data_IF_259211741965
#
_entry.id   IF_259211741965
#
_cell.length_a   1.000
_cell.length_b   1.000
_cell.length_c   1.000
_cell.angle_alpha   90.00
_cell.angle_beta   90.00
_cell.angle_gamma   90.00
#
_symmetry.space_group_name_H-M   'P 1'
#
loop_
_entity.id
_entity.type
_entity.pdbx_description
1 polymer ?
#
# COMPACT_ATOMS: atom_id res chain seq x y z
N UNK A 1 17.29 3.58 40.17
CA UNK A 1 15.98 3.55 39.96
C UNK A 1 16.12 3.51 38.64
N UNK A 2 14.84 2.21 39.32
CA UNK A 2 14.14 1.56 37.73
C UNK A 2 13.32 2.99 36.97
N UNK A 3 13.47 3.17 35.55
CA UNK A 3 13.44 3.77 34.79
C UNK A 3 11.82 3.95 34.32
N UNK A 4 10.61 4.18 34.42
CA UNK A 4 9.44 3.65 34.31
C UNK A 4 9.41 3.21 33.18
N UNK A 5 9.25 2.36 32.76
CA UNK A 5 8.81 1.88 31.09
C UNK A 5 7.23 2.68 30.60
N UNK A 6 8.27 3.50 29.42
CA UNK A 6 7.17 4.08 28.62
C UNK A 6 6.21 3.11 27.84
N UNK A 7 5.13 2.83 27.78
CA UNK A 7 4.53 1.49 27.40
C UNK A 7 4.76 1.41 25.86
N UNK A 8 5.28 0.36 25.50
CA UNK A 8 5.66 0.32 23.75
C UNK A 8 4.56 0.93 23.04
N UNK A 9 5.02 1.89 22.43
CA UNK A 9 4.12 2.62 20.95
C UNK A 9 3.42 1.42 20.06
N UNK A 10 2.07 1.82 20.18
CA UNK A 10 1.18 0.85 19.15
C UNK A 10 1.53 1.07 17.78
N UNK A 11 1.05 0.43 16.65
CA UNK A 11 1.08 0.54 15.23
C UNK A 11 0.60 2.03 14.72
N UNK A 12 -0.91 2.30 16.07
CA UNK A 12 -1.29 3.55 15.38
C UNK A 12 -0.44 4.62 15.93
N UNK A 13 0.14 4.78 17.64
CA UNK A 13 0.99 5.68 17.23
C UNK A 13 2.51 6.10 16.63
N UNK A 14 2.36 5.10 15.97
CA UNK A 14 3.81 5.08 14.74
C UNK A 14 3.45 6.19 13.41
N UNK A 15 2.01 5.15 13.28
CA UNK A 15 1.67 6.26 12.25
C UNK A 15 0.52 7.43 12.48
N UNK A 16 0.80 8.00 13.38
CA UNK A 16 0.43 9.14 13.90
C UNK A 16 1.67 9.77 13.83
N UNK A 17 2.50 9.51 14.64
CA UNK A 17 4.55 10.13 14.66
C UNK A 17 4.99 10.44 13.35
N UNK A 18 4.18 9.80 12.35
CA UNK A 18 4.88 9.98 10.59
C UNK A 18 4.55 11.57 10.39
N UNK A 19 5.83 12.18 9.94
CA UNK A 19 5.92 13.53 9.21
C UNK A 19 4.75 13.49 8.23
N UNK A 20 3.53 13.65 8.46
CA UNK A 20 2.71 13.81 7.38
C UNK A 20 2.57 14.62 6.34
N UNK A 21 3.05 16.16 6.86
CA UNK A 21 3.63 17.13 6.22
C UNK A 21 4.67 16.55 4.88
N UNK A 22 6.03 16.13 5.86
CA UNK A 22 6.91 15.88 4.29
C UNK A 22 6.37 14.46 3.55
N UNK A 23 5.21 13.79 4.21
CA UNK A 23 4.55 12.88 3.33
C UNK A 23 4.16 13.18 2.40
N UNK A 24 3.34 13.89 2.59
CA UNK A 24 2.49 15.02 1.52
C UNK A 24 3.06 14.99 0.48
N UNK A 25 3.88 15.97 0.93
CA UNK A 25 4.84 16.87 -0.19
C UNK A 25 5.41 15.70 -0.98
N UNK A 26 5.75 14.64 -0.82
CA UNK A 26 6.81 13.84 -1.57
C UNK A 26 6.02 12.62 -2.17
N UNK A 27 4.48 12.60 -1.60
CA UNK A 27 3.24 11.56 -2.28
C UNK A 27 2.90 12.42 -3.46
N UNK A 28 2.47 14.08 -3.04
CA UNK A 28 1.81 14.93 -3.96
C UNK A 28 3.29 14.92 -5.51
N UNK A 29 4.52 14.59 -5.33
CA UNK A 29 5.62 15.20 -5.95
C UNK A 29 5.63 13.45 -6.54
N UNK A 30 5.89 12.95 -6.40
CA UNK A 30 6.11 11.25 -6.59
C UNK A 30 5.07 9.89 -6.70
N UNK A 31 3.75 10.40 -6.35
CA UNK A 31 2.82 9.59 -6.11
C UNK A 31 3.20 8.16 -5.22
N UNK A 32 4.22 8.55 -4.70
CA UNK A 32 4.49 7.56 -3.61
C UNK A 32 5.76 7.89 -2.57
N UNK A 33 5.33 7.87 -1.69
CA UNK A 33 6.67 8.15 -0.09
C UNK A 33 6.63 7.25 1.20
N UNK A 34 7.89 7.53 1.66
CA UNK A 34 7.99 5.95 2.83
C UNK A 34 7.62 6.84 3.87
N UNK A 35 7.25 6.12 5.16
CA UNK A 35 6.71 5.86 5.98
C UNK A 35 8.06 6.17 7.18
N UNK A 36 8.11 6.47 8.81
CA UNK A 36 8.80 6.02 9.42
C UNK A 36 8.81 4.26 9.69
N UNK A 37 9.62 3.85 11.05
CA UNK A 37 8.85 2.27 11.25
C UNK A 37 7.68 2.27 11.74
N UNK A 38 7.12 1.71 11.03
CA UNK A 38 5.17 1.23 11.46
C UNK A 38 5.45 -0.19 12.70
N UNK A 39 6.48 -0.73 12.15
CA UNK A 39 6.18 -2.55 13.09
C UNK A 39 7.57 -2.66 13.08
N UNK A 40 7.77 -3.17 14.58
CA UNK A 40 8.87 -4.28 14.89
C UNK A 40 9.73 -5.33 14.02
N UNK A 41 10.64 -5.63 14.10
CA UNK A 41 11.07 -6.76 13.10
C UNK A 41 10.25 -8.26 13.65
N UNK A 42 9.69 -8.09 15.07
CA UNK A 42 9.78 -9.14 15.69
C UNK A 42 8.14 -9.29 14.97
N UNK A 43 7.23 -7.99 15.14
CA UNK A 43 5.67 -8.04 14.59
C UNK A 43 5.47 -8.31 12.96
N UNK A 44 6.69 -8.26 12.32
CA UNK A 44 7.18 -8.53 10.94
C UNK A 44 7.26 -9.70 10.65
N UNK A 45 8.22 -10.36 11.41
CA UNK A 45 8.11 -12.01 11.40
C UNK A 45 6.67 -13.07 11.67
N UNK A 46 6.27 -12.36 12.68
CA UNK A 46 4.76 -13.02 13.26
C UNK A 46 4.01 -12.81 12.15
N UNK A 47 3.63 -11.43 11.09
CA UNK A 47 2.57 -11.33 10.44
C UNK A 47 3.23 -12.02 8.98
N UNK A 48 4.56 -12.16 9.00
CA UNK A 48 5.09 -13.15 7.87
C UNK A 48 4.80 -14.31 7.70
N UNK A 49 4.87 -14.86 9.09
CA UNK A 49 4.55 -16.17 9.41
C UNK A 49 2.94 -16.76 9.10
N UNK A 50 2.16 -15.86 9.22
CA UNK A 50 0.75 -16.22 8.86
C UNK A 50 0.48 -16.36 7.54
N UNK A 51 1.64 -15.91 6.79
CA UNK A 51 1.61 -16.23 5.27
C UNK A 51 0.86 -18.15 4.87
N UNK A 52 1.59 -18.73 5.92
CA UNK A 52 1.28 -20.54 5.61
C UNK A 52 -0.23 -20.83 6.37
N UNK A 53 -0.51 -19.89 7.20
CA UNK A 53 -2.08 -20.00 7.91
C UNK A 53 -3.60 -20.02 6.63
N UNK A 54 -3.52 -20.94 5.65
CA UNK A 54 -4.55 -20.78 4.95
C UNK A 54 -5.81 -20.48 4.66
N UNK A 55 -6.28 -20.45 6.58
CA UNK A 55 -7.50 -20.04 6.78
C UNK A 55 -7.95 -19.38 7.09
N UNK A 56 -6.80 -18.01 6.91
CA UNK A 56 -7.12 -16.45 7.25
C UNK A 56 -7.13 -15.74 5.95
N UNK A 57 -7.34 -16.28 4.79
CA UNK A 57 -7.48 -16.27 3.49
C UNK A 57 -8.76 -16.36 2.86
N UNK A 58 -8.95 -15.44 2.22
CA UNK A 58 -10.15 -16.10 1.34
C UNK A 58 -9.89 -16.57 -0.04
N UNK A 59 -8.58 -15.92 -0.22
CA UNK A 59 -8.22 -17.01 -1.77
C UNK A 59 -6.49 -16.55 -1.71
N UNK A 60 -5.72 -17.54 -2.50
CA UNK A 60 -4.58 -17.00 -2.93
C UNK A 60 -4.60 -17.17 -4.63
N UNK A 61 -3.72 -15.74 -4.73
CA UNK A 61 -3.38 -16.01 -6.56
C UNK A 61 -1.77 -16.34 -6.94
N UNK A 62 -2.02 -17.36 -7.57
CA UNK A 62 -0.41 -17.61 -8.62
C UNK A 62 -0.24 -16.76 -9.16
N UNK A 63 0.39 -15.50 -9.31
CA UNK A 63 0.74 -14.48 -10.26
C UNK A 63 1.31 -14.69 -11.46
N UNK A 64 1.17 -15.91 -11.70
CA UNK A 64 2.22 -16.28 -13.02
C UNK A 64 0.92 -16.50 -13.55
N UNK A 65 0.07 -17.43 -13.20
CA UNK A 65 -1.54 -17.82 -14.21
C UNK A 65 -2.08 -16.35 -14.57
N UNK A 66 -1.81 -15.46 -14.29
CA UNK A 66 -3.09 -14.15 -14.50
C UNK A 66 -1.62 -13.27 -15.38
N UNK A 67 -0.55 -13.64 -15.60
CA UNK A 67 0.01 -12.53 -16.31
C UNK A 67 0.58 -11.55 -15.46
N UNK A 68 0.57 -11.49 -14.17
CA UNK A 68 0.61 -10.35 -13.48
C UNK A 68 2.49 -10.18 -12.86
N UNK A 69 2.99 -11.25 -13.66
CA UNK A 69 4.45 -11.46 -13.35
C UNK A 69 4.74 -13.00 -12.54
N UNK A 70 5.59 -13.06 -11.56
CA UNK A 70 5.80 -14.29 -10.90
C UNK A 70 5.87 -14.19 -9.08
N UNK A 71 5.23 -15.55 -8.48
CA UNK A 71 5.36 -15.05 -7.08
C UNK A 71 3.79 -15.42 -6.46
N UNK A 72 3.49 -15.52 -4.95
CA UNK A 72 2.05 -15.35 -4.96
C UNK A 72 1.64 -14.52 -3.97
N UNK A 73 0.73 -14.11 -3.91
CA UNK A 73 -0.10 -13.42 -3.12
C UNK A 73 -1.58 -14.04 -2.57
N UNK A 74 -2.22 -13.63 -1.19
CA UNK A 74 -3.53 -14.40 -0.49
C UNK A 74 -3.74 -12.93 -0.33
N UNK A 75 -5.34 -12.96 0.20
CA UNK A 75 -6.57 -11.79 0.61
C UNK A 75 -6.86 -12.42 1.54
N UNK A 76 -6.63 -11.63 2.68
CA UNK A 76 -7.12 -12.10 3.80
C UNK A 76 -9.08 -12.14 3.70
N UNK A 77 -9.86 -12.84 5.18
CA UNK A 77 -11.05 -13.06 5.39
C UNK A 77 -10.90 -10.80 5.34
N UNK A 78 -12.35 -10.89 6.27
CA UNK A 78 -12.59 -9.68 7.09
C UNK A 78 -12.40 -9.69 8.79
N UNK A 79 -11.81 -10.91 8.79
CA UNK A 79 -11.18 -11.15 10.49
C UNK A 79 -9.70 -10.89 10.09
N UNK A 80 -9.48 -10.18 10.07
CA UNK A 80 -8.15 -9.12 10.51
C UNK A 80 -7.34 -9.71 11.57
N UNK A 81 -6.10 -9.70 11.16
CA UNK A 81 -5.21 -9.90 12.56
C UNK A 81 -5.33 -8.39 13.09
N UNK A 82 -5.29 -7.81 14.08
CA UNK A 82 -5.38 -6.95 15.01
C UNK A 82 -4.62 -5.81 14.52
N UNK A 83 -3.40 -5.86 14.45
CA UNK A 83 -2.14 -5.12 13.56
C UNK A 83 -2.69 -4.70 12.39
N UNK A 84 -3.33 -5.16 11.57
CA UNK A 84 -3.62 -5.27 10.34
C UNK A 84 -4.98 -4.01 9.98
N UNK A 85 -6.18 -4.14 10.57
CA UNK A 85 -7.09 -3.43 11.17
C UNK A 85 -6.71 -2.15 11.90
N UNK A 86 -5.67 -2.37 13.21
CA UNK A 86 -5.57 -0.81 13.88
C UNK A 86 -4.23 0.00 12.72
N UNK A 87 -3.79 -0.99 11.90
CA UNK A 87 -2.95 0.20 11.02
C UNK A 87 -4.17 0.64 9.69
N UNK A 88 -5.21 0.27 9.27
CA UNK A 88 -6.03 0.66 8.16
C UNK A 88 -6.69 1.98 8.77
N UNK A 89 -6.91 2.01 10.18
CA UNK A 89 -8.20 2.61 10.92
C UNK A 89 -7.31 3.79 11.26
N UNK A 90 -6.12 3.59 11.55
CA UNK A 90 -4.89 5.00 12.36
C UNK A 90 -4.11 5.86 10.51
N UNK A 91 -4.18 5.04 9.26
CA UNK A 91 -3.51 5.80 8.28
C UNK A 91 -5.17 6.90 7.97
N UNK A 92 -5.96 5.92 7.56
CA UNK A 92 -7.35 6.62 6.65
C UNK A 92 -7.61 8.16 6.63
N UNK A 93 -7.31 8.29 8.23
CA UNK A 93 -7.60 10.03 8.63
C UNK A 93 -6.86 10.91 8.06
N UNK A 94 -5.39 10.19 8.14
CA UNK A 94 -4.23 11.23 7.33
C UNK A 94 -4.15 10.98 5.77
N UNK A 95 -4.74 9.63 5.65
CA UNK A 95 -4.96 9.77 3.61
C UNK A 95 -6.24 10.22 3.08
N UNK A 96 -7.27 10.45 4.01
CA UNK A 96 -8.40 11.18 2.99
C UNK A 96 -7.77 12.64 3.07
N UNK A 97 -7.45 13.77 3.69
CA UNK A 97 -6.94 14.97 3.20
C UNK A 97 -6.49 14.94 1.78
N UNK A 98 -5.10 13.54 1.72
CA UNK A 98 -4.39 13.91 0.27
C UNK A 98 -5.14 13.63 -1.07
N UNK A 99 -5.93 12.38 -0.70
CA UNK A 99 -7.01 12.17 -1.91
C UNK A 99 -8.48 12.90 -1.95
N UNK A 100 -8.62 13.98 -1.08
CA UNK A 100 -9.78 15.21 -1.49
C UNK A 100 -9.10 16.14 -2.12
N UNK A 101 -7.98 16.51 -1.71
CA UNK A 101 -7.24 17.52 -2.78
C UNK A 101 -6.74 17.20 -3.37
N UNK A 102 -6.40 15.72 -3.86
CA UNK A 102 -5.87 15.46 -5.38
C UNK A 102 -7.15 15.23 -6.11
N UNK A 103 -8.47 14.55 -5.36
CA UNK A 103 -9.56 14.80 -6.31
C UNK A 103 -9.96 16.15 -6.54
N UNK A 104 -10.05 17.18 -5.53
CA UNK A 104 -10.08 18.74 -6.06
C UNK A 104 -9.43 19.39 -7.03
N UNK A 105 -7.85 18.99 -7.34
CA UNK A 105 -6.75 19.28 -8.26
C UNK A 105 -7.09 18.68 -9.62
N UNK A 106 -7.86 17.59 -9.44
CA UNK A 106 -8.06 16.69 -10.60
C UNK A 106 -9.61 17.37 -10.78
N UNK A 107 -10.26 18.08 -10.51
CA UNK A 107 -11.85 18.61 -10.48
C UNK A 107 -12.66 16.89 -10.70
N UNK A 108 -12.86 15.73 -9.84
CA UNK A 108 -13.13 14.51 -9.90
C UNK A 108 -13.84 15.25 -8.57
N UNK A 109 -14.97 14.00 -8.54
CA UNK A 109 -15.57 13.75 -6.75
C UNK A 109 -14.76 13.02 -5.93
N UNK A 110 -14.86 13.47 -4.43
CA UNK A 110 -14.42 13.05 -3.31
C UNK A 110 -15.63 12.27 -2.54
N UNK A 111 -16.35 11.09 -3.17
CA UNK A 111 -17.12 10.64 -2.33
C UNK A 111 -16.44 9.78 -0.86
N UNK A 112 -15.42 9.85 -0.59
CA UNK A 112 -15.13 8.96 0.87
C UNK A 112 -15.43 10.32 1.93
N UNK A 113 -16.25 9.13 2.89
CA UNK A 113 -16.48 9.95 4.18
C UNK A 113 -15.33 10.38 5.17
N UNK A 114 -15.48 10.54 6.54
CA UNK A 114 -14.56 10.71 7.68
C UNK A 114 -14.11 9.27 7.99
N UNK A 115 -15.16 8.78 7.88
CA UNK A 115 -14.84 7.15 8.84
C UNK A 115 -14.80 5.87 8.20
N UNK A 116 -13.30 5.58 7.83
CA UNK A 116 -13.05 3.99 7.22
C UNK A 116 -14.23 3.25 7.29
N UNK A 117 -14.97 3.02 8.39
CA UNK A 117 -16.09 1.85 8.44
C UNK A 117 -17.50 2.26 7.29
N UNK A 118 -17.61 3.42 7.80
CA UNK A 118 -19.02 3.66 6.46
C UNK A 118 -18.23 4.18 4.78
N UNK A 119 -17.02 4.00 4.77
CA UNK A 119 -16.65 4.13 3.90
C UNK A 119 -16.53 2.95 2.75
N UNK A 120 -16.74 1.97 3.79
CA UNK A 120 -16.63 0.25 3.92
C UNK A 120 -17.90 -0.18 3.11
N UNK A 121 -19.03 0.39 4.25
CA UNK A 121 -20.74 -0.04 4.03
C UNK A 121 -21.00 0.72 2.86
N UNK A 122 -20.26 1.73 2.07
CA UNK A 122 -20.42 2.20 0.44
C UNK A 122 -19.57 1.14 0.10
N UNK A 123 -18.53 0.73 0.23
CA UNK A 123 -18.51 -0.06 -1.04
C UNK A 123 -19.70 -1.70 -0.82
N UNK A 124 -19.78 -1.86 0.02
CA UNK A 124 -20.60 -3.38 0.18
C UNK A 124 -21.90 -3.07 -0.35
N UNK A 125 -22.40 -1.91 0.38
CA UNK A 125 -23.70 -1.82 -0.72
C UNK A 125 -23.62 -1.41 -1.82
N UNK A 126 -22.75 -0.76 -2.53
CA UNK A 126 -21.97 -0.68 -4.22
C UNK A 126 -21.62 -2.08 -4.80
N UNK A 127 -22.12 -3.39 -3.62
CA UNK A 127 -21.67 -4.76 -4.35
C UNK A 127 -20.19 -5.33 -4.31
N UNK A 128 -19.30 -4.40 -3.82
CA UNK A 128 -18.29 -5.08 -3.51
C UNK A 128 -17.49 -5.26 -2.24
N UNK A 129 -18.07 -6.48 -1.36
CA UNK A 129 -17.74 -7.14 -0.14
C UNK A 129 -16.70 -7.39 0.07
N UNK A 130 -15.45 -8.17 -0.77
CA UNK A 130 -14.37 -8.68 -0.58
C UNK A 130 -13.52 -7.85 0.04
N UNK A 131 -13.13 -8.71 1.33
CA UNK A 131 -11.39 -8.04 1.43
C UNK A 131 -10.47 -7.81 0.61
N UNK A 132 -10.20 -6.40 0.50
CA UNK A 132 -8.86 -6.21 -0.26
C UNK A 132 -7.15 -6.43 0.60
N UNK A 133 -7.35 -6.81 1.61
CA UNK A 133 -6.27 -6.75 2.11
C UNK A 133 -5.64 -7.70 2.43
N UNK A 134 -4.20 -7.91 1.80
CA UNK A 134 -3.28 -8.81 0.88
C UNK A 134 -1.73 -8.98 1.72
N UNK A 135 -1.24 -10.62 1.92
CA UNK A 135 -0.10 -10.66 2.37
C UNK A 135 0.66 -11.50 0.82
N UNK A 136 1.56 -10.67 0.26
CA UNK A 136 2.63 -10.94 -0.54
C UNK A 136 3.85 -11.94 -0.42
N UNK A 137 4.29 -12.67 -1.56
CA UNK A 137 5.30 -13.66 -1.49
C UNK A 137 6.12 -13.40 -2.49
N UNK A 138 7.05 -13.48 -3.06
CA UNK A 138 8.15 -13.15 -3.90
C UNK A 138 9.36 -14.27 -3.63
N UNK A 139 9.72 -15.24 -4.04
CA UNK A 139 11.21 -15.67 -3.84
C UNK A 139 12.46 -15.19 -4.91
N UNK A 140 13.25 -15.58 -5.08
CA UNK A 140 14.26 -15.37 -6.15
C UNK A 140 13.88 -15.60 -7.48
N UNK A 141 14.38 -14.79 -8.76
CA UNK A 141 13.41 -14.75 -10.24
C UNK A 141 11.81 -14.22 -10.15
N UNK A 142 11.07 -13.94 -8.60
CA UNK A 142 9.88 -13.54 -9.19
C UNK A 142 10.19 -11.91 -8.82
N UNK A 143 8.74 -11.49 -9.29
CA UNK A 143 8.47 -10.31 -9.80
C UNK A 143 7.38 -9.72 -10.13
N UNK A 144 6.25 -8.22 -10.19
CA UNK A 144 5.27 -7.73 -10.24
C UNK A 144 5.72 -7.04 -11.39
N UNK A 145 4.26 -7.31 -12.44
CA UNK A 145 4.65 -6.40 -13.43
C UNK A 145 3.90 -4.54 -13.68
N UNK A 146 4.02 -3.71 -14.16
CA UNK A 146 3.89 -2.53 -13.91
C UNK A 146 2.25 -2.36 -14.24
N UNK A 147 1.59 -2.28 -13.04
CA UNK A 147 -0.05 -1.96 -13.07
C UNK A 147 -1.04 -1.45 -12.42
N UNK A 148 -2.00 -1.83 -12.57
CA UNK A 148 -2.68 -0.42 -11.14
C UNK A 148 -4.00 -1.04 -10.79
N UNK A 149 -3.83 -1.07 -9.11
CA UNK A 149 -4.86 -1.77 -8.45
C UNK A 149 -6.32 -1.09 -8.24
N UNK A 150 -7.35 -1.18 -9.82
CA UNK A 150 -8.33 -0.78 -10.11
C UNK A 150 -9.22 -1.71 -10.02
N UNK A 151 -9.70 -2.12 -8.91
CA UNK A 151 -11.12 -3.20 -8.47
C UNK A 151 -12.12 -2.69 -7.99
N UNK A 152 -13.00 -2.97 -8.95
CA UNK A 152 -14.64 -2.09 -8.98
C UNK A 152 -14.53 -0.60 -8.92
N UNK A 153 -15.49 0.01 -8.94
CA UNK A 153 -16.51 1.27 -9.04
C UNK A 153 -16.06 2.29 -7.67
N UNK A 154 -15.96 1.90 -6.50
CA UNK A 154 -15.66 2.06 -5.30
C UNK A 154 -14.02 2.11 -5.23
N UNK A 155 -13.10 2.91 -5.40
CA UNK A 155 -12.01 2.99 -5.48
C UNK A 155 -11.40 4.22 -4.37
N UNK A 156 -10.74 3.92 -3.36
CA UNK A 156 -9.69 4.98 -2.58
C UNK A 156 -8.15 5.40 -3.18
N UNK A 157 -7.51 6.39 -3.47
CA UNK A 157 -7.01 6.74 -4.60
C UNK A 157 -5.40 6.38 -4.25
N UNK A 158 -5.12 6.25 -2.86
CA UNK A 158 -4.09 5.58 -2.22
C UNK A 158 -3.93 4.38 -1.41
N UNK A 159 -3.17 3.52 -1.41
CA UNK A 159 -2.58 2.29 -0.40
C UNK A 159 -1.45 2.54 0.12
N UNK A 160 -1.56 1.35 1.26
CA UNK A 160 -0.20 1.48 1.66
C UNK A 160 0.83 0.11 1.47
N UNK A 161 1.53 -0.25 1.22
CA UNK A 161 2.80 -0.87 1.03
C UNK A 161 3.38 -1.63 2.22
N UNK A 162 3.68 -2.26 3.55
CA UNK A 162 4.96 -2.67 4.05
C UNK A 162 5.95 -3.74 3.55
N UNK A 163 6.84 -3.33 4.04
CA UNK A 163 8.18 -4.61 3.98
C UNK A 163 7.66 -5.37 5.28
N UNK A 164 8.11 -6.85 5.35
CA UNK A 164 8.37 -7.91 6.45
C UNK A 164 9.48 -8.39 6.28
N UNK A 165 9.87 -8.35 5.09
CA UNK A 165 11.26 -9.05 5.32
C UNK A 165 12.54 -7.97 5.17
N UNK A 166 14.12 -7.89 5.60
CA UNK A 166 14.61 -7.39 5.50
C UNK A 166 15.78 -7.26 4.14
N UNK A 167 15.57 -6.13 3.00
CA UNK A 167 16.75 -6.35 2.15
C UNK A 167 18.01 -6.15 2.40
N UNK A 168 18.58 -6.89 1.86
CA UNK A 168 20.00 -7.16 1.76
C UNK A 168 20.88 -8.27 2.66
N UNK A 169 19.65 -8.91 4.03
CA UNK A 169 19.40 -9.65 4.82
C UNK A 169 18.48 -10.95 4.37
N UNK A 170 17.36 -10.57 3.82
CA UNK A 170 16.50 -11.65 3.76
C UNK A 170 16.48 -11.92 1.80
N UNK A 171 16.26 -10.58 1.48
CA UNK A 171 16.59 -10.57 -0.07
C UNK A 171 17.76 -9.82 -0.29
N UNK A 172 17.61 -9.53 -1.92
CA UNK A 172 18.25 -8.76 -2.81
C UNK A 172 17.23 -8.55 -3.97
N UNK A 173 17.29 -7.40 -4.69
CA UNK A 173 16.39 -6.89 -5.40
C UNK A 173 14.72 -6.69 -4.51
N UNK A 174 14.04 -6.54 -5.90
CA UNK A 174 12.67 -6.62 -5.38
C UNK A 174 12.17 -5.06 -4.67
N UNK A 175 12.78 -4.23 -5.51
CA UNK A 175 12.60 -2.47 -4.64
C UNK A 175 10.76 -2.52 -5.79
N UNK A 176 10.20 -1.96 -5.10
CA UNK A 176 9.18 -0.99 -5.30
C UNK A 176 8.82 0.03 -6.43
N UNK A 177 8.25 -0.04 -7.69
CA UNK A 177 8.79 -0.17 -8.76
C UNK A 177 7.29 1.27 -8.82
N UNK A 178 7.40 2.44 -9.45
CA UNK A 178 6.83 3.41 -9.88
C UNK A 178 6.58 3.95 -11.12
N UNK A 179 6.26 3.94 -12.13
CA UNK A 179 6.12 4.70 -13.51
C UNK A 179 4.77 5.90 -13.89
N UNK A 180 5.26 6.98 -13.69
CA UNK A 180 4.33 8.07 -14.31
C UNK A 180 4.47 8.11 -15.79
N UNK A 181 3.53 7.84 -16.53
CA UNK A 181 3.07 8.57 -17.99
C UNK A 181 3.46 9.89 -17.81
N UNK A 182 4.28 10.60 -18.99
CA UNK A 182 4.09 11.51 -19.17
C UNK A 182 3.80 12.03 -20.60
N UNK A 183 2.90 12.93 -20.87
CA UNK A 183 2.12 13.21 -22.42
C UNK A 183 3.40 13.60 -22.87
N UNK A 184 3.40 13.31 -24.27
CA UNK A 184 4.37 13.50 -25.22
C UNK A 184 5.96 13.49 -24.62
N UNK A 185 6.53 12.65 -23.56
CA UNK A 185 7.37 12.65 -23.38
C UNK A 185 7.48 11.21 -22.75
N UNK A 186 9.08 10.46 -22.72
CA UNK A 186 9.54 9.64 -21.83
C UNK A 186 8.55 9.11 -20.37
N UNK A 187 8.36 8.29 -19.74
CA UNK A 187 7.60 8.05 -18.65
C UNK A 187 9.06 8.11 -17.78
N UNK A 188 8.58 8.50 -16.01
CA UNK A 188 9.99 8.91 -15.16
C UNK A 188 9.11 7.51 -14.58
N UNK A 189 10.45 6.91 -14.42
CA UNK A 189 10.48 5.62 -13.35
C UNK A 189 10.54 6.00 -11.49
N UNK A 190 10.52 5.72 -10.72
CA UNK A 190 11.35 5.67 -9.69
C UNK A 190 11.12 3.87 -9.14
N UNK A 191 12.38 3.88 -8.39
CA UNK A 191 12.70 2.31 -7.66
C UNK A 191 12.76 2.50 -5.73
N UNK A 192 11.90 2.27 -4.85
CA UNK A 192 12.04 2.57 -4.08
C UNK A 192 12.27 0.96 -2.98
N UNK A 193 13.52 0.66 -2.33
CA UNK A 193 13.94 -0.30 -1.27
C UNK A 193 12.96 0.05 -0.27
N UNK A 194 12.13 -0.87 0.35
CA UNK A 194 11.56 -1.09 1.17
C UNK A 194 12.24 -1.54 2.08
N UNK A 195 12.50 -1.03 3.61
CA UNK A 195 12.78 -1.31 4.70
C UNK A 195 11.52 -1.97 5.62
N UNK A 196 12.41 -3.16 6.04
CA UNK A 196 11.28 -3.83 7.30
C UNK A 196 10.61 -2.92 8.05
N UNK A 197 9.28 -3.30 8.44
CA UNK A 197 8.46 -2.46 8.90
C UNK A 197 8.44 -0.88 8.63
N UNK A 198 9.16 -0.94 7.69
CA UNK A 198 8.37 0.80 7.30
C UNK A 198 7.58 0.43 6.16
N UNK A 199 6.39 1.44 5.72
CA UNK A 199 5.40 1.70 4.92
C UNK A 199 5.74 2.22 3.64
N UNK A 200 5.50 2.32 2.82
CA UNK A 200 5.17 2.71 1.44
C UNK A 200 4.09 3.27 1.46
N UNK A 201 3.36 4.65 1.48
CA UNK A 201 2.41 5.21 1.10
C UNK A 201 2.67 5.35 -1.06
N UNK A 202 1.13 5.07 -1.06
CA UNK A 202 1.59 5.11 -3.07
C UNK A 202 -0.09 5.16 -3.52
N UNK A 203 -0.18 6.20 -4.89
CA UNK A 203 -1.24 5.92 -5.75
C UNK A 203 -1.64 4.63 -6.47
N UNK A 204 -2.96 4.84 -5.80
CA UNK A 204 -3.73 3.43 -6.89
C UNK A 204 -3.45 3.59 -8.31
N UNK A 205 -3.73 4.69 -9.46
CA UNK A 205 -3.38 4.43 -10.29
C UNK A 205 -3.13 5.93 -11.43
N UNK A 206 -3.48 7.18 -10.34
CA UNK A 206 -3.71 8.43 -10.47
C UNK A 206 -2.64 9.11 -10.01
N UNK A 207 -1.89 10.37 -10.14
CA UNK A 207 -1.88 11.66 -9.33
C UNK A 207 -2.13 13.02 -10.21
N UNK A 208 -2.95 14.30 -9.55
CA UNK A 208 -2.47 15.03 -10.45
C UNK A 208 -1.06 15.82 -10.23
N UNK A 209 -1.07 16.57 -11.12
CA UNK A 209 0.03 17.14 -11.75
C UNK A 209 -0.22 18.72 -12.07
N UNK A 210 0.70 19.75 -11.54
CA UNK A 210 1.03 20.85 -12.22
C UNK A 210 1.07 21.01 -13.94
N UNK A 211 0.27 22.09 -14.29
CA UNK A 211 0.37 22.05 -15.91
C UNK A 211 0.06 23.82 -16.27
N UNK A 212 0.50 24.14 -17.42
CA UNK A 212 0.37 25.43 -17.89
C UNK A 212 -0.81 25.90 -17.83
N UNK A 213 -2.33 25.03 -17.37
CA UNK A 213 -3.61 25.80 -17.46
C UNK A 213 -4.23 25.31 -15.73
N UNK A 214 -3.12 25.10 -14.88
CA UNK A 214 -3.85 24.48 -13.80
C UNK A 214 -3.22 22.92 -13.41
N UNK A 215 -4.39 22.05 -13.31
CA UNK A 215 -3.54 20.67 -12.90
C UNK A 215 -4.34 19.97 -14.05
N UNK A 216 -3.71 19.08 -14.44
CA UNK A 216 -3.81 17.71 -14.91
C UNK A 216 -3.84 16.59 -14.12
N UNK A 217 -4.46 15.25 -14.87
CA UNK A 217 -4.05 14.08 -14.16
C UNK A 217 -3.39 13.10 -14.90
N UNK A 218 -1.87 12.71 -14.45
CA UNK A 218 -1.02 11.64 -14.81
C UNK A 218 -1.50 10.33 -14.55
N UNK A 219 -1.07 9.46 -15.35
CA UNK A 219 -1.07 8.10 -15.47
C UNK A 219 0.22 7.23 -14.60
N UNK A 220 -0.46 6.91 -13.16
CA UNK A 220 0.69 6.27 -12.88
C UNK A 220 0.33 5.01 -12.88
N UNK A 221 1.41 3.88 -12.94
CA UNK A 221 1.69 2.51 -12.86
C UNK A 221 3.04 1.43 -11.46
N UNK A 222 2.34 0.86 -10.81
CA UNK A 222 2.82 0.57 -9.51
C UNK A 222 3.92 -1.21 -10.49
N UNK A 223 5.01 -1.48 -9.70
CA UNK A 223 5.04 -2.99 -9.58
C UNK A 223 6.07 -3.54 -8.55
N UNK A 224 6.79 -4.47 -9.35
CA UNK A 224 8.23 -4.96 -8.12
C UNK A 224 9.02 -5.41 -8.85
N UNK A 225 10.62 -5.31 -8.73
CA UNK A 225 11.18 -5.18 -9.62
C UNK A 225 11.85 -7.21 -9.39
N UNK A 226 12.98 -7.55 -10.20
CA UNK A 226 13.14 -9.17 -9.68
C UNK A 226 14.10 -8.82 -8.74
N UNK A 227 13.36 -10.04 -7.46
CA UNK A 227 13.66 -10.28 -6.50
C UNK A 227 15.03 -11.15 -6.56
N UNK A 228 16.43 -11.16 -6.99
CA UNK A 228 17.70 -11.78 -7.20
C UNK A 228 17.90 -12.86 -6.15
N UNK A 229 17.69 -12.73 -4.97
CA UNK A 229 17.89 -13.91 -4.15
C UNK A 229 16.58 -13.39 -2.82
N UNK A 230 16.83 -14.49 -1.58
CA UNK A 230 16.12 -14.54 -1.05
C UNK A 230 14.24 -15.01 -1.24
N UNK A 231 14.18 -14.15 -0.16
CA UNK A 231 12.34 -14.48 0.20
C UNK A 231 11.95 -12.84 0.75
N UNK A 232 11.34 -12.41 -0.54
CA UNK A 232 10.24 -10.69 -0.28
C UNK A 232 8.92 -11.08 0.25
N UNK A 233 8.44 -10.69 1.57
CA UNK A 233 6.82 -10.54 2.10
C UNK A 233 6.79 -9.19 2.09
N UNK A 234 5.67 -8.99 1.84
CA UNK A 234 4.58 -7.68 1.90
C UNK A 234 3.31 -7.78 2.56
N UNK A 235 2.86 -6.78 3.51
CA UNK A 235 1.70 -6.69 3.60
C UNK A 235 1.37 -5.26 2.82
N UNK A 236 0.13 -5.73 2.17
CA UNK A 236 -0.58 -4.43 1.63
C UNK A 236 -1.90 -4.30 2.27
N UNK A 237 -2.09 -3.06 2.59
CA UNK A 237 -3.29 -2.06 2.84
C UNK A 237 -4.12 -1.57 1.77
N UNK A 238 -5.33 -1.83 1.70
CA UNK A 238 -6.27 -1.22 0.91
C UNK A 238 -7.32 -0.44 1.53
N UNK A 239 -7.98 0.02 1.11
CA UNK A 239 -8.81 1.56 1.79
C UNK A 239 -10.53 1.20 1.14
N UNK A 240 -11.09 0.29 0.18
CA UNK A 240 -11.73 -0.14 -0.29
C UNK A 240 -12.07 -1.54 -0.09
N UNK A 241 -13.47 -2.09 -0.49
CA UNK A 241 -13.51 -3.93 -0.80
C UNK A 241 -13.39 -3.92 -2.24
N UNK A 242 -13.51 -4.83 -2.90
CA UNK A 242 -13.49 -5.50 -3.71
C UNK A 242 -14.76 -5.72 -4.79
N UNK A 243 -15.29 -6.22 -5.84
CA UNK A 243 -16.37 -7.49 -5.58
C UNK A 243 -16.50 -8.54 -5.81
#
# INVERSE_FOLDING_TARGET
MIDTTRPARTASDLVDATDWAVLTDEVDAYGSALTGQLLTHDRCRELAGQYDETERFRSTVDMARHRFGSGQYRYFTHDLPEVVRELREAFYPHLLPIARAWADRSGKPAPWPDELEEWLDMCHAAGQSKSSQILLRYGAGDWNALHRDVFGDMLFPLQVVIGLDAPGTDYTGGEFLMTEQRPRAQSRGSATVLPQGHGLVFTTRDRPVASKRGWSTTSVRHGVSTVRSGRRRTLGLVFHDAK
#
